data_IF_326091210845
#
_entry.id   IF_326091210845
#
_cell.length_a   1.000
_cell.length_b   1.000
_cell.length_c   1.000
_cell.angle_alpha   90.00
_cell.angle_beta   90.00
_cell.angle_gamma   90.00
#
_symmetry.space_group_name_H-M   'P 1'
#
loop_
_entity.id
_entity.type
_entity.pdbx_description
1 polymer ?
#
# COMPACT_ATOMS: atom_id res chain seq x y z
N UNK A 1 -0.74 -5.10 -2.41
CA UNK A 1 -0.59 -4.11 -1.38
C UNK A 1 -0.29 -5.22 -0.02
N UNK A 2 -1.40 -5.82 0.48
CA UNK A 2 -1.40 -6.62 1.73
C UNK A 2 -0.35 -7.60 1.79
N UNK A 3 0.19 -8.04 0.96
CA UNK A 3 1.72 -9.23 1.02
C UNK A 3 2.78 -8.03 1.53
N UNK A 4 2.72 -7.00 1.03
CA UNK A 4 3.56 -5.98 1.44
C UNK A 4 3.87 -5.32 2.79
N UNK A 5 2.66 -5.10 3.63
CA UNK A 5 2.39 -4.72 4.86
C UNK A 5 2.44 -5.45 5.33
N UNK A 6 2.37 -7.18 5.19
CA UNK A 6 2.60 -8.35 6.24
C UNK A 6 4.63 -8.39 6.23
N UNK A 7 4.83 -8.43 4.94
CA UNK A 7 6.38 -8.48 5.04
C UNK A 7 6.61 -7.40 5.87
N UNK A 8 6.30 -6.31 5.54
CA UNK A 8 6.84 -5.15 6.71
C UNK A 8 6.65 -5.07 8.11
N UNK A 9 5.52 -6.06 8.34
CA UNK A 9 5.03 -6.09 9.77
C UNK A 9 6.05 -7.13 10.54
N UNK A 10 6.84 -8.18 9.80
CA UNK A 10 7.74 -9.55 10.00
C UNK A 10 9.09 -8.35 10.50
N UNK A 11 8.88 -7.77 9.34
CA UNK A 11 10.69 -6.87 9.55
C UNK A 11 10.66 -6.16 10.83
N UNK A 12 9.51 -4.99 11.02
CA UNK A 12 9.11 -4.60 12.03
C UNK A 12 8.77 -4.93 13.53
N UNK A 13 8.34 -6.39 13.62
CA UNK A 13 7.61 -6.97 14.54
C UNK A 13 8.96 -6.93 16.27
N UNK A 14 10.05 -6.51 16.17
CA UNK A 14 10.75 -6.23 17.08
C UNK A 14 10.93 -4.74 17.45
N UNK A 15 10.30 -3.85 16.73
CA UNK A 15 10.08 -2.50 17.72
C UNK A 15 8.54 -2.79 18.16
N UNK A 16 8.29 -1.90 18.71
CA UNK A 16 7.24 -1.52 19.78
C UNK A 16 6.28 -0.98 18.82
N UNK A 17 6.52 -0.38 17.17
CA UNK A 17 5.48 0.25 16.52
C UNK A 17 4.58 -0.87 15.78
N UNK A 18 3.45 0.22 15.39
CA UNK A 18 1.97 -1.26 15.07
C UNK A 18 2.11 -0.65 13.26
N UNK A 19 1.66 -1.77 12.62
CA UNK A 19 1.71 -1.60 11.18
C UNK A 19 -0.11 -2.05 10.94
N UNK A 20 -0.46 -0.52 9.85
CA UNK A 20 -1.88 -0.37 9.74
C UNK A 20 -2.03 -0.80 7.88
N UNK A 21 -2.96 -1.40 7.31
CA UNK A 21 -2.95 -1.14 5.98
C UNK A 21 -4.57 -0.60 5.72
N UNK A 22 -4.50 0.31 4.95
CA UNK A 22 -5.53 1.38 4.68
C UNK A 22 -5.98 0.99 3.35
N UNK A 23 -6.99 0.56 2.73
CA UNK A 23 -7.95 0.57 1.48
C UNK A 23 -8.43 2.10 1.30
N UNK A 24 -7.49 2.80 0.60
CA UNK A 24 -7.50 3.86 -0.03
C UNK A 24 -8.42 4.17 -1.56
N UNK A 25 -8.74 3.31 -2.05
CA UNK A 25 -9.28 3.10 -3.04
C UNK A 25 -10.39 3.12 -3.05
N UNK A 26 -11.41 3.99 -2.18
CA UNK A 26 -12.53 4.09 -2.21
C UNK A 26 -13.55 4.91 -3.06
N UNK A 27 -13.17 4.29 -4.63
CA UNK A 27 -14.25 4.63 -5.46
C UNK A 27 -14.83 3.26 -5.91
N UNK A 28 -16.47 3.72 -6.33
CA UNK A 28 -17.65 2.60 -6.28
C UNK A 28 -17.14 0.96 -6.92
N UNK A 29 -16.41 0.85 -8.30
CA UNK A 29 -15.28 -0.16 -8.18
C UNK A 29 -14.11 -0.63 -7.53
N UNK A 30 -14.32 -0.13 -6.52
CA UNK A 30 -12.78 -0.48 -5.49
C UNK A 30 -13.08 -1.29 -4.03
N UNK A 31 -12.39 -1.32 -3.05
CA UNK A 31 -12.82 -2.11 -2.09
C UNK A 31 -11.82 -3.62 -2.07
N UNK A 32 -13.16 -4.60 -1.15
CA UNK A 32 -12.83 -5.92 -0.98
C UNK A 32 -11.80 -6.60 -0.18
N UNK A 33 -10.91 -5.07 0.46
CA UNK A 33 -9.35 -6.08 1.02
C UNK A 33 -9.96 -7.33 2.05
N UNK A 34 -11.01 -6.85 2.96
CA UNK A 34 -11.90 -7.71 3.94
C UNK A 34 -11.68 -8.96 3.26
N UNK A 35 -12.61 -8.84 2.03
CA UNK A 35 -12.80 -9.97 1.24
C UNK A 35 -11.78 -10.56 1.00
N UNK A 36 -10.86 -10.02 0.46
CA UNK A 36 -9.24 -10.80 -0.35
C UNK A 36 -8.55 -11.36 1.57
N UNK A 37 -8.93 -10.15 1.97
CA UNK A 37 -8.22 -11.58 3.69
C UNK A 37 -8.47 -11.97 4.14
N UNK A 38 -9.96 -12.13 3.87
CA UNK A 38 -10.86 -13.54 4.67
C UNK A 38 -11.58 -12.64 6.15
N UNK A 39 -11.26 -11.45 5.90
CA UNK A 39 -11.75 -10.85 7.44
C UNK A 39 -13.38 -10.24 7.23
N UNK A 40 -13.97 -10.57 6.32
CA UNK A 40 -15.15 -9.67 6.31
C UNK A 40 -16.88 -10.31 7.20
N UNK A 41 -15.92 -11.73 7.91
CA UNK A 41 -16.84 -12.08 9.20
C UNK A 41 -16.15 -11.05 10.41
N UNK A 42 -14.91 -10.77 10.63
CA UNK A 42 -14.35 -10.37 11.42
C UNK A 42 -15.07 -8.80 11.88
N UNK A 43 -15.33 -8.75 13.46
CA UNK A 43 -15.71 -7.13 13.97
C UNK A 43 -14.45 -6.73 13.97
N UNK A 44 -14.87 -5.03 13.87
CA UNK A 44 -13.72 -3.97 14.24
C UNK A 44 -14.67 -3.18 12.85
N UNK A 45 -13.72 -1.93 13.12
CA UNK A 45 -14.38 -1.03 12.41
C UNK A 45 -14.05 -1.05 10.84
N UNK A 46 -14.92 -1.00 10.09
CA UNK A 46 -14.19 -0.01 8.73
C UNK A 46 -15.20 1.21 8.42
N UNK A 47 -14.48 1.51 6.86
CA UNK A 47 -14.73 2.81 6.78
C UNK A 47 -16.09 3.67 6.90
N UNK A 48 -17.06 2.64 6.81
CA UNK A 48 -18.42 3.52 6.80
C UNK A 48 -18.34 3.72 8.38
N UNK A 49 -18.12 2.94 9.49
CA UNK A 49 -18.04 3.38 10.92
C UNK A 49 -17.33 4.03 11.21
N UNK A 50 -16.26 4.89 10.20
CA UNK A 50 -15.07 5.67 10.48
C UNK A 50 -15.54 7.20 10.33
N UNK A 51 -15.68 8.20 11.51
CA UNK A 51 -15.53 9.06 10.98
C UNK A 51 -15.05 10.37 11.93
N UNK A 52 -14.48 11.03 11.22
CA UNK A 52 -13.36 11.98 11.60
C UNK A 52 -13.98 13.34 11.90
N UNK A 53 -14.93 13.84 12.76
CA UNK A 53 -15.93 14.63 12.86
C UNK A 53 -14.53 16.17 13.78
N UNK A 54 -14.19 17.17 12.82
CA UNK A 54 -13.18 18.04 12.72
C UNK A 54 -12.00 17.84 12.71
N UNK A 55 -12.45 16.71 11.38
CA UNK A 55 -10.97 16.53 10.88
C UNK A 55 -9.97 15.66 11.66
N UNK A 56 -9.99 14.92 13.04
CA UNK A 56 -9.12 14.31 13.70
C UNK A 56 -9.91 12.57 14.52
N UNK A 57 -9.17 12.24 14.49
CA UNK A 57 -9.14 10.72 14.93
C UNK A 57 -8.01 10.38 16.05
N UNK A 58 -8.12 9.33 17.39
CA UNK A 58 -7.90 9.09 18.40
C UNK A 58 -6.84 8.28 17.40
N UNK A 59 -5.75 7.81 17.25
CA UNK A 59 -4.88 6.61 16.59
C UNK A 59 -5.00 5.25 17.22
N UNK A 60 -4.95 5.29 18.71
CA UNK A 60 -4.49 4.37 19.14
C UNK A 60 -5.67 3.80 20.01
N UNK A 61 -6.91 4.55 19.76
CA UNK A 61 -8.60 3.75 20.03
C UNK A 61 -8.65 3.52 18.43
N UNK A 62 -8.34 3.90 17.53
CA UNK A 62 -9.05 3.70 16.65
C UNK A 62 -8.39 1.82 15.82
N UNK A 63 -6.66 2.23 16.14
CA UNK A 63 -5.97 1.06 15.90
C UNK A 63 -6.62 -0.01 16.66
N UNK A 64 -7.17 -0.07 18.10
CA UNK A 64 -7.73 -1.13 18.71
C UNK A 64 -9.03 -1.35 17.86
N UNK A 65 -10.01 -0.68 17.47
CA UNK A 65 -11.03 -1.71 16.93
C UNK A 65 -10.85 -1.50 15.24
N UNK A 66 -9.57 -1.90 15.05
CA UNK A 66 -9.85 -2.48 13.49
C UNK A 66 -9.32 -3.95 13.90
N UNK A 67 -9.94 -4.80 12.70
CA UNK A 67 -9.82 -6.03 12.42
C UNK A 67 -8.42 -6.47 11.94
N UNK A 68 -7.64 -7.35 12.84
CA UNK A 68 -6.35 -7.71 12.46
C UNK A 68 -5.90 -8.76 11.58
N UNK A 69 -5.30 -8.59 10.91
CA UNK A 69 -4.60 -9.55 9.94
C UNK A 69 -3.41 -9.89 9.60
N UNK A 70 -2.80 -11.00 10.55
CA UNK A 70 -1.27 -11.68 10.69
C UNK A 70 -0.17 -10.14 10.85
N UNK A 71 -1.04 -9.89 12.49
CA UNK A 71 0.12 -8.64 12.91
C UNK A 71 -0.45 -7.21 12.38
N UNK A 72 -1.36 -7.01 11.06
CA UNK A 72 -1.45 -5.70 10.47
C UNK A 72 -3.30 -5.74 10.66
N UNK A 73 -2.81 -4.20 11.24
CA UNK A 73 -4.32 -3.79 11.41
C UNK A 73 -5.27 -2.96 9.83
N UNK A 74 -6.54 -3.15 9.73
CA UNK A 74 -6.87 -3.30 8.29
C UNK A 74 -8.12 -2.08 8.38
N UNK A 75 -7.91 -1.16 7.51
CA UNK A 75 -8.96 0.02 7.66
C UNK A 75 -9.13 -0.54 6.25
N UNK A 76 -10.47 -1.72 5.57
CA UNK A 76 -11.02 -1.68 4.63
C UNK A 76 -12.52 -0.66 3.91
N UNK A 77 -12.25 -0.83 2.74
CA UNK A 77 -13.23 0.09 1.84
C UNK A 77 -14.71 -0.99 1.38
N UNK A 78 -15.48 -0.36 1.52
CA UNK A 78 -16.90 -1.77 1.18
C UNK A 78 -17.71 -0.75 0.69
N UNK A 79 -17.59 -0.72 -0.87
CA UNK A 79 -18.55 0.17 -1.81
C UNK A 79 -19.76 -0.10 -1.87
N UNK A 80 -20.61 -0.86 -1.23
CA UNK A 80 -22.20 -1.60 -0.59
C UNK A 80 -22.62 -0.45 0.59
N UNK A 81 -21.09 -0.34 0.85
CA UNK A 81 -21.70 0.33 2.54
C UNK A 81 -21.71 1.48 2.67
N UNK A 82 -22.69 2.43 2.89
CA UNK A 82 -22.72 3.94 3.82
C UNK A 82 -22.73 4.64 4.78
N UNK A 83 -22.31 5.43 5.30
CA UNK A 83 -21.45 6.46 4.23
C UNK A 83 -19.90 6.02 3.74
N UNK A 84 -19.94 6.26 2.35
CA UNK A 84 -18.63 6.80 2.10
C UNK A 84 -17.58 7.61 2.42
N UNK A 85 -16.38 7.57 2.66
CA UNK A 85 -15.49 8.02 3.08
C UNK A 85 -15.21 9.54 2.26
N UNK A 86 -14.56 10.66 2.74
CA UNK A 86 -14.22 11.77 2.12
C UNK A 86 -12.94 12.07 2.44
N UNK A 87 -12.08 12.50 1.12
CA UNK A 87 -10.84 12.84 1.13
C UNK A 87 -10.19 13.21 2.76
N UNK A 88 -10.90 13.71 3.45
CA UNK A 88 -10.79 14.30 4.51
C UNK A 88 -10.55 13.35 5.98
N UNK A 89 -11.59 12.49 5.85
CA UNK A 89 -11.53 11.09 6.71
C UNK A 89 -10.35 10.09 6.00
N UNK A 90 -9.97 10.10 5.01
CA UNK A 90 -8.99 9.49 4.83
C UNK A 90 -7.63 9.95 5.17
N UNK A 91 -7.64 11.37 5.15
CA UNK A 91 -6.50 11.94 6.06
C UNK A 91 -6.28 11.54 6.81
N UNK A 92 -7.30 11.96 7.62
CA UNK A 92 -7.60 11.75 9.36
C UNK A 92 -7.21 11.17 10.10
N UNK A 93 -7.75 9.86 9.09
CA UNK A 93 -7.52 8.07 9.51
C UNK A 93 -5.93 7.78 9.52
N UNK A 94 -5.27 7.97 8.36
CA UNK A 94 -3.81 8.19 8.03
C UNK A 94 -3.05 8.96 8.64
N UNK A 95 -3.03 9.78 8.84
CA UNK A 95 -2.48 10.44 9.75
C UNK A 95 -2.72 10.04 11.46
N UNK A 96 -4.07 9.89 12.10
CA UNK A 96 -3.49 9.46 13.56
C UNK A 96 -3.41 7.81 13.40
N UNK A 97 -3.20 7.10 12.43
CA UNK A 97 -2.97 5.38 12.09
C UNK A 97 -0.95 5.76 12.33
N UNK A 98 -0.58 7.02 11.72
CA UNK A 98 0.85 7.28 11.86
C UNK A 98 1.67 8.07 12.89
N UNK A 99 0.29 8.15 13.88
CA UNK A 99 0.81 8.89 14.81
C UNK A 99 1.76 7.88 15.94
N UNK A 100 2.80 8.52 16.72
CA UNK A 100 3.68 8.03 17.73
C UNK A 100 4.37 6.78 16.65
N UNK A 101 4.96 7.22 15.51
CA UNK A 101 6.06 6.44 14.85
C UNK A 101 5.73 5.01 14.21
N UNK A 102 4.62 4.89 13.53
CA UNK A 102 4.04 3.30 13.58
C UNK A 102 3.95 3.70 11.76
N UNK A 103 3.80 2.24 11.39
CA UNK A 103 3.38 2.30 10.06
C UNK A 103 2.56 2.37 9.63
N UNK A 104 2.31 3.32 8.03
CA UNK A 104 0.53 2.89 7.46
C UNK A 104 0.99 3.08 5.78
N UNK A 105 0.84 1.60 5.96
CA UNK A 105 0.43 0.69 4.36
C UNK A 105 -0.58 1.56 3.62
N UNK A 106 -0.74 2.38 2.74
CA UNK A 106 -1.78 2.59 2.03
C UNK A 106 -2.03 2.02 0.75
N UNK A 107 -2.83 1.46 0.28
CA UNK A 107 -3.33 0.62 -0.79
C UNK A 107 -4.27 2.24 -1.50
N UNK A 108 -3.40 3.05 -2.20
CA UNK A 108 -4.19 4.08 -3.07
C UNK A 108 -4.35 3.65 -4.43
N UNK A 109 -5.24 2.30 -4.94
CA UNK A 109 -5.20 1.76 -5.54
C UNK A 109 -4.71 1.56 -7.16
N UNK A 110 -5.34 3.19 -8.08
CA UNK A 110 -5.22 3.23 -9.10
C UNK A 110 -4.14 4.48 -9.50
N UNK A 111 -4.54 4.93 -7.96
CA UNK A 111 -3.77 6.74 -7.52
C UNK A 111 -4.48 7.57 -7.58
N UNK A 112 -5.77 7.55 -7.95
CA UNK A 112 -6.44 8.75 -7.78
C UNK A 112 -6.66 9.41 -6.65
N UNK A 113 -6.61 8.67 -5.30
CA UNK A 113 -6.92 9.33 -4.02
C UNK A 113 -5.62 10.13 -3.72
N UNK A 114 -4.25 10.27 -4.44
CA UNK A 114 -2.83 10.88 -4.25
C UNK A 114 -3.10 12.21 -4.53
N UNK A 115 -4.35 13.02 -5.79
CA UNK A 115 -4.47 13.47 -6.20
C UNK A 115 -5.44 14.44 -5.54
N UNK A 116 -5.84 14.31 -4.43
CA UNK A 116 -6.46 14.91 -3.57
C UNK A 116 -6.03 14.80 -1.83
N UNK A 117 -5.83 13.78 -1.37
CA UNK A 117 -4.98 13.44 0.20
C UNK A 117 -3.71 13.94 -0.15
N UNK A 118 -3.50 15.38 0.75
CA UNK A 118 -2.35 16.24 0.31
C UNK A 118 -1.45 15.00 1.60
N UNK A 119 -1.59 14.50 2.17
CA UNK A 119 -0.78 13.45 3.04
C UNK A 119 -0.10 12.29 2.29
N UNK A 120 -1.08 12.00 1.23
CA UNK A 120 -0.91 10.73 0.30
C UNK A 120 0.11 11.59 -0.45
N UNK A 121 0.06 12.74 -1.05
CA UNK A 121 0.83 13.18 -2.40
C UNK A 121 2.31 13.42 -1.57
N UNK A 122 2.60 13.97 0.08
CA UNK A 122 3.79 13.94 0.30
C UNK A 122 3.97 12.61 1.23
N UNK A 123 3.28 11.27 1.03
CA UNK A 123 4.56 10.44 1.47
C UNK A 123 5.43 9.76 0.44
N UNK A 124 5.94 8.88 1.01
CA UNK A 124 6.03 7.60 0.14
C UNK A 124 5.68 7.04 -0.71
N UNK A 125 5.90 7.05 -1.61
CA UNK A 125 5.51 5.94 -2.98
C UNK A 125 5.90 4.78 -3.60
N UNK A 126 5.34 3.54 -3.26
CA UNK A 126 5.73 1.82 -4.11
C UNK A 126 4.63 2.24 -5.46
N UNK A 127 5.46 2.30 -6.56
CA UNK A 127 4.92 1.98 -7.86
C UNK A 127 5.04 0.69 -8.10
N UNK A 128 4.05 0.12 -8.44
CA UNK A 128 3.41 -1.13 -9.02
C UNK A 128 3.21 -1.15 -10.67
N UNK A 129 3.83 -1.38 -11.18
CA UNK A 129 3.99 -2.06 -12.44
C UNK A 129 3.59 -3.42 -13.09
N UNK A 130 2.69 -3.25 -13.89
CA UNK A 130 2.32 -4.76 -14.58
C UNK A 130 3.39 -4.65 -15.71
N UNK A 131 4.24 -6.22 -16.01
CA UNK A 131 5.17 -6.03 -16.88
C UNK A 131 5.19 -6.33 -18.53
N UNK A 132 4.24 -5.53 -18.82
CA UNK A 132 3.28 -5.08 -20.19
C UNK A 132 3.75 -3.72 -20.72
N UNK A 133 3.54 -3.57 -22.07
CA UNK A 133 4.13 -2.38 -22.88
C UNK A 133 2.84 -1.26 -22.49
N UNK A 134 1.91 -1.35 -21.70
CA UNK A 134 0.70 -0.51 -21.09
C UNK A 134 1.16 -0.34 -19.97
N UNK A 135 1.51 -1.15 -19.28
CA UNK A 135 1.61 -1.22 -17.77
C UNK A 135 3.19 -0.42 -17.76
N UNK A 136 3.92 -0.33 -18.61
CA UNK A 136 5.39 0.64 -18.58
C UNK A 136 4.67 1.47 -19.16
N UNK A 137 4.21 1.86 -19.79
CA UNK A 137 3.65 3.66 -20.52
C UNK A 137 2.29 4.22 -19.20
N UNK A 138 2.11 3.46 -18.77
CA UNK A 138 0.74 3.99 -17.25
C UNK A 138 2.02 4.38 -16.28
N UNK A 139 2.96 3.33 -15.71
CA UNK A 139 3.28 3.27 -14.37
C UNK A 139 4.53 4.88 -15.25
N UNK A 140 4.89 4.87 -16.11
CA UNK A 140 6.02 5.98 -16.73
C UNK A 140 5.53 7.18 -16.31
N UNK A 141 4.09 7.31 -17.00
CA UNK A 141 2.87 8.84 -16.81
C UNK A 141 3.10 8.81 -15.45
N UNK A 142 2.56 8.06 -15.08
CA UNK A 142 2.34 8.34 -12.94
C UNK A 142 3.83 8.28 -12.67
N UNK A 143 4.45 8.01 -12.65
CA UNK A 143 5.85 8.37 -12.08
C UNK A 143 6.21 9.95 -12.33
N UNK A 144 5.81 10.34 -13.48
CA UNK A 144 6.44 11.41 -14.39
C UNK A 144 5.70 12.59 -13.67
N UNK A 145 4.73 12.06 -13.68
CA UNK A 145 2.69 12.86 -12.82
C UNK A 145 3.49 13.13 -11.68
N UNK A 146 4.00 12.31 -10.60
CA UNK A 146 4.39 12.56 -9.13
C UNK A 146 5.37 13.50 -8.40
N UNK A 147 6.49 13.45 -9.87
CA UNK A 147 7.69 14.07 -9.39
C UNK A 147 7.27 15.55 -10.33
N UNK A 148 6.33 15.76 -11.01
CA UNK A 148 6.41 16.91 -11.28
C UNK A 148 5.38 17.92 -10.37
N UNK A 149 4.63 17.05 -9.26
CA UNK A 149 3.60 17.73 -8.72
C UNK A 149 4.47 18.64 -7.48
N UNK A 150 4.43 20.02 -7.40
CA UNK A 150 5.13 20.93 -6.54
C UNK A 150 5.05 20.40 -5.15
N UNK A 151 3.93 19.73 -4.39
CA UNK A 151 3.52 19.21 -3.18
C UNK A 151 4.27 17.96 -2.84
N UNK A 152 4.76 17.21 -3.82
CA UNK A 152 5.69 15.73 -3.72
C UNK A 152 6.77 15.93 -3.02
N UNK A 153 6.74 15.10 -1.33
CA UNK A 153 8.18 15.16 -1.02
C UNK A 153 9.10 14.06 -0.43
N UNK A 154 7.73 13.28 -0.08
CA UNK A 154 7.71 11.93 0.19
C UNK A 154 9.21 11.16 -0.72
N UNK A 155 9.35 10.92 -1.92
CA UNK A 155 9.83 10.47 -2.73
C UNK A 155 9.02 9.07 -3.64
N UNK A 156 10.33 8.63 -4.18
CA UNK A 156 9.39 6.55 -4.66
C UNK A 156 10.41 5.70 -3.93
N UNK A 157 9.92 5.35 -3.24
CA UNK A 157 10.87 4.13 -2.46
C UNK A 157 10.99 3.41 -3.46
N UNK A 158 10.36 2.70 -4.26
CA UNK A 158 9.97 1.68 -4.93
C UNK A 158 9.43 2.07 -5.83
N UNK A 159 9.94 0.82 -7.15
CA UNK A 159 9.33 1.01 -8.54
C UNK A 159 8.95 -0.83 -8.60
N UNK A 160 8.15 -1.34 -8.32
CA UNK A 160 8.10 -3.00 -8.61
C UNK A 160 7.45 -3.60 -9.68
N UNK A 161 8.10 -4.46 -10.32
CA UNK A 161 7.13 -5.18 -11.73
C UNK A 161 6.92 -6.26 -11.33
N UNK A 162 5.25 -6.63 -11.73
CA UNK A 162 4.16 -7.43 -11.14
C UNK A 162 4.11 -8.18 -12.69
N UNK A 163 4.08 -9.63 -12.91
CA UNK A 163 3.71 -10.38 -14.09
C UNK A 163 1.84 -10.04 -14.16
N UNK A 164 1.83 -9.88 -15.02
CA UNK A 164 0.31 -9.54 -16.00
C UNK A 164 -0.18 -11.39 -15.57
N UNK A 165 -1.47 -11.41 -15.02
CA UNK A 165 -2.17 -12.22 -14.77
C UNK A 165 -2.84 -12.85 -15.88
N UNK A 166 -3.04 -14.19 -16.16
CA UNK A 166 -3.79 -14.96 -17.43
C UNK A 166 -2.86 -14.72 -18.76
N UNK A 167 -1.01 -14.31 -18.71
CA UNK A 167 -0.83 -14.47 -19.87
C UNK A 167 -0.45 -15.92 -20.07
N UNK A 168 -0.99 -16.29 -21.46
CA UNK A 168 -0.63 -17.41 -21.70
C UNK A 168 0.61 -17.92 -22.41
N UNK A 169 1.56 -18.57 -21.26
CA UNK A 169 2.93 -18.88 -21.65
C UNK A 169 3.67 -17.81 -21.25
N UNK A 170 3.49 -16.40 -20.96
CA UNK A 170 4.37 -15.25 -20.66
C UNK A 170 4.44 -14.73 -21.76
N UNK A 171 3.42 -15.10 -22.95
CA UNK A 171 3.59 -13.96 -24.28
C UNK A 171 3.15 -12.83 -23.85
N UNK A 172 3.96 -11.80 -24.21
CA UNK A 172 3.61 -10.45 -24.35
C UNK A 172 4.02 -9.77 -22.53
N UNK A 173 4.56 -10.65 -21.89
CA UNK A 173 5.72 -10.20 -20.81
C UNK A 173 6.72 -9.76 -20.86
N UNK A 174 6.90 -8.51 -20.45
CA UNK A 174 8.12 -7.94 -20.32
C UNK A 174 9.04 -8.55 -18.88
N UNK A 175 10.70 -8.65 -19.25
CA UNK A 175 11.88 -8.88 -18.66
C UNK A 175 12.10 -7.17 -17.82
N UNK A 176 12.43 -7.57 -16.64
CA UNK A 176 13.10 -6.31 -15.80
C UNK A 176 13.85 -5.64 -16.51
N UNK A 177 14.95 -6.03 -16.78
CA UNK A 177 15.58 -5.24 -17.43
C UNK A 177 15.35 -4.52 -18.67
N UNK A 178 13.94 -4.65 -19.62
CA UNK A 178 13.31 -3.66 -20.10
C UNK A 178 12.55 -2.83 -19.66
N UNK A 179 12.01 -2.94 -18.19
CA UNK A 179 11.54 -2.25 -17.64
C UNK A 179 12.39 -0.90 -17.36
N UNK A 180 13.34 -1.64 -16.90
CA UNK A 180 14.28 -0.53 -15.91
C UNK A 180 14.61 0.35 -17.37
N UNK A 181 15.23 -0.25 -18.17
CA UNK A 181 15.02 0.68 -19.28
C UNK A 181 14.83 1.53 -19.70
N UNK A 182 13.28 1.03 -19.78
CA UNK A 182 11.93 2.13 -20.13
C UNK A 182 11.64 2.94 -19.18
N UNK A 183 11.64 2.58 -17.89
CA UNK A 183 11.10 3.54 -17.11
C UNK A 183 12.75 4.81 -16.67
N UNK A 184 13.62 4.39 -16.78
CA UNK A 184 14.96 5.65 -16.51
C UNK A 184 15.43 4.96 -14.97
N UNK A 185 14.60 3.86 -14.22
CA UNK A 185 15.30 3.64 -12.98
C UNK A 185 15.26 2.06 -12.69
N UNK A 186 15.78 1.90 -11.21
CA UNK A 186 15.94 0.22 -10.88
C UNK A 186 14.01 -0.32 -10.69
N UNK A 187 13.75 -1.07 -10.85
CA UNK A 187 12.73 -2.11 -10.76
C UNK A 187 13.12 -3.60 -10.42
N UNK A 188 12.15 -3.44 -9.07
CA UNK A 188 12.34 -4.71 -7.71
C UNK A 188 10.86 -5.88 -8.61
N UNK A 189 11.68 -6.64 -9.08
CA UNK A 189 10.78 -7.86 -9.65
C UNK A 189 11.30 -8.96 -10.51
N UNK A 190 10.68 -9.75 -11.25
CA UNK A 190 9.27 -9.72 -10.89
C UNK A 190 8.75 -10.58 -10.15
N UNK A 191 7.75 -9.88 -9.23
CA UNK A 191 6.78 -10.46 -8.48
C UNK A 191 5.59 -11.23 -9.59
N UNK A 192 6.10 -12.40 -8.94
CA UNK A 192 4.85 -13.51 -10.38
C UNK A 192 3.55 -13.50 -10.01
N UNK A 193 2.82 -13.62 -10.93
CA UNK A 193 1.47 -14.06 -10.15
C UNK A 193 1.41 -15.46 -9.90
N UNK A 194 0.38 -15.34 -9.14
CA UNK A 194 0.04 -17.20 -8.76
C UNK A 194 -1.46 -17.23 -8.36
N UNK A 195 -1.49 -17.91 -9.31
CA UNK A 195 -3.13 -18.72 -9.73
C UNK A 195 -3.44 -19.42 -8.33
N UNK A 196 -2.66 -19.85 -7.36
CA UNK A 196 -3.59 -20.63 -6.00
C UNK A 196 -4.15 -19.49 -5.39
N UNK A 197 -3.56 -18.05 -5.08
CA UNK A 197 -4.07 -16.84 -4.51
C UNK A 197 -5.53 -16.76 -5.29
N UNK A 198 -5.70 -16.35 -6.44
CA UNK A 198 -7.09 -16.05 -6.69
C UNK A 198 -8.24 -17.23 -6.64
N UNK A 199 -7.87 -18.59 -6.35
CA UNK A 199 -8.67 -19.77 -5.83
C UNK A 199 -8.79 -19.70 -4.90
N UNK A 200 -7.74 -19.14 -3.72
CA UNK A 200 -7.99 -19.15 -2.21
C UNK A 200 -8.90 -18.24 -1.60
N UNK A 201 -8.54 -17.25 -2.62
CA UNK A 201 -9.84 -15.87 -2.36
C UNK A 201 -10.88 -16.38 -2.99
N UNK A 202 -11.42 -17.32 -4.00
CA UNK A 202 -12.58 -17.30 -4.76
C UNK A 202 -13.34 -18.48 -3.78
N UNK A 203 -12.53 -19.02 -3.04
CA UNK A 203 -12.77 -20.05 -2.21
C UNK A 203 -13.36 -19.61 -0.68
N UNK A 204 -13.05 -18.56 -0.69
CA UNK A 204 -13.25 -17.81 0.66
C UNK A 204 -12.41 -18.29 1.59
N UNK A 205 -11.04 -18.70 1.29
CA UNK A 205 -10.28 -19.09 2.06
C UNK A 205 -9.14 -17.42 2.50
N UNK A 206 -9.46 -16.37 2.04
CA UNK A 206 -8.89 -15.03 1.41
C UNK A 206 -7.09 -15.69 1.41
N UNK A 207 -6.10 -14.43 1.47
CA UNK A 207 -4.93 -14.87 1.49
C UNK A 207 -4.12 -15.57 2.95
N UNK A 208 -4.00 -16.58 3.45
CA UNK A 208 -3.82 -17.30 4.04
C UNK A 208 -2.30 -17.83 4.58
N UNK A 209 -1.53 -17.91 3.39
CA UNK A 209 -0.04 -17.42 3.19
C UNK A 209 0.50 -16.78 1.80
N UNK A 210 1.64 -16.75 1.83
CA UNK A 210 2.40 -16.18 1.12
C UNK A 210 2.95 -17.07 0.28
N UNK A 211 2.66 -17.65 -1.39
CA UNK A 211 3.28 -18.38 -1.94
C UNK A 211 4.64 -18.08 -2.29
N UNK A 212 5.56 -19.42 -2.24
CA UNK A 212 7.20 -19.22 -2.46
C UNK A 212 7.09 -18.38 -3.60
N UNK A 213 6.49 -18.89 -4.90
CA UNK A 213 6.87 -17.46 -5.93
C UNK A 213 6.83 -16.31 -5.67
N UNK A 214 5.66 -15.97 -4.97
CA UNK A 214 5.63 -14.76 -4.58
C UNK A 214 6.38 -14.24 -3.57
N UNK A 215 6.84 -14.51 -2.57
CA UNK A 215 7.43 -14.08 -1.12
C UNK A 215 9.03 -13.55 -1.63
N UNK A 216 9.63 -14.21 -2.37
CA UNK A 216 10.82 -13.37 -2.83
C UNK A 216 11.08 -12.08 -3.01
N UNK A 217 9.78 -12.10 -3.77
CA UNK A 217 9.93 -10.52 -4.33
C UNK A 217 9.28 -9.32 -3.38
N UNK A 218 8.32 -10.11 -2.75
CA UNK A 218 7.75 -9.16 -1.91
C UNK A 218 8.69 -8.98 -0.67
N UNK A 219 9.28 -9.86 -0.19
CA UNK A 219 10.31 -9.57 0.54
C UNK A 219 11.17 -8.63 0.42
N UNK A 220 12.12 -8.48 -0.84
CA UNK A 220 13.22 -7.85 -1.43
C UNK A 220 12.01 -6.83 -1.66
N UNK A 221 11.14 -6.12 -2.03
CA UNK A 221 10.38 -5.07 -1.96
C UNK A 221 10.15 -4.33 -0.70
N UNK A 222 9.60 -5.23 0.01
CA UNK A 222 9.74 -4.58 1.33
C UNK A 222 10.79 -4.16 2.38
N UNK A 223 12.01 -4.70 2.04
CA UNK A 223 13.39 -4.40 2.66
C UNK A 223 14.36 -2.70 2.06
N UNK A 224 13.65 -2.67 0.83
CA UNK A 224 13.73 -1.30 -0.17
C UNK A 224 13.15 -0.39 0.44
N UNK A 225 11.93 -0.92 0.81
CA UNK A 225 10.74 0.06 1.34
C UNK A 225 11.43 0.72 2.89
N UNK A 226 11.43 -0.15 3.78
CA UNK A 226 12.28 -0.09 5.07
C UNK A 226 13.45 0.67 4.79
N UNK A 227 14.38 0.08 4.12
CA UNK A 227 15.43 1.25 4.03
C UNK A 227 15.12 2.46 3.56
N UNK A 228 14.38 2.90 2.54
CA UNK A 228 14.14 4.48 2.48
C UNK A 228 12.94 5.05 3.43
N UNK A 229 12.16 4.20 4.21
CA UNK A 229 11.72 5.04 5.06
C UNK A 229 12.76 5.23 6.27
N UNK A 230 13.26 3.90 6.97
CA UNK A 230 14.77 4.92 7.75
C UNK A 230 15.58 6.09 7.47
N UNK A 231 15.71 5.90 6.56
CA UNK A 231 17.02 6.90 5.72
C UNK A 231 16.35 8.89 5.65
N UNK A 232 14.78 8.48 5.68
CA UNK A 232 13.69 9.45 5.65
C UNK A 232 13.48 10.32 6.74
N UNK A 233 13.62 9.26 7.81
CA UNK A 233 13.36 9.28 9.63
C UNK A 233 14.72 9.85 10.20
N UNK A 234 15.45 9.26 9.39
CA UNK A 234 17.00 9.64 10.12
C UNK A 234 17.49 11.17 9.88
N UNK A 235 17.12 11.68 8.32
CA UNK A 235 16.99 13.12 7.95
C UNK A 235 16.20 13.61 9.07
N UNK A 236 14.83 13.42 9.03
CA UNK A 236 14.04 14.45 9.43
C UNK A 236 13.96 14.35 10.92
N UNK A 237 14.97 13.52 11.44
CA UNK A 237 15.46 13.55 13.71
C UNK A 237 16.61 14.27 13.58
N UNK A 238 17.27 14.64 12.50
CA UNK A 238 18.30 15.64 12.06
C UNK A 238 18.17 16.97 12.46
N UNK A 239 17.39 17.01 11.04
CA UNK A 239 17.02 18.76 11.08
C UNK A 239 16.19 19.26 12.36
N UNK A 240 15.48 18.49 13.44
CA UNK A 240 15.06 18.94 14.29
C UNK A 240 16.09 19.48 15.49
N UNK A 241 16.99 18.60 15.78
CA UNK A 241 17.64 19.11 16.51
C UNK A 241 19.43 20.07 16.08
N UNK A 242 19.32 20.67 14.56
CA UNK A 242 19.83 21.27 14.23
C UNK A 242 19.23 22.97 14.38
N UNK A 243 17.57 22.66 14.59
CA UNK A 243 16.64 24.31 14.98
C UNK A 243 16.43 24.22 16.11
N UNK A 244 16.96 23.17 16.99
CA UNK A 244 16.67 23.09 18.80
C UNK A 244 17.96 23.91 19.43
#
# INVERSE_FOLDING_TARGET
>A
MALLARELALELRHDERHISLVDADVCASGGGMDVLLGLEREGGKRWHEVQAPLGSLDGRALYAELPQWQDVAILSFAPWREPHPQWWDVQAAVRALADDGNVVVVDAGRGSVVKTVPLLMAAHHVVFLELSVLGLARAKAHVAWLRGAEEFRGGIAAVAGVEPTGSARGRGVLSVARAERYMGCDVCGPIRADNRLCSDVLEGMGLGSVPRKVRGGVKRLASLVMDAFESSRAMSQREVRETS
#
